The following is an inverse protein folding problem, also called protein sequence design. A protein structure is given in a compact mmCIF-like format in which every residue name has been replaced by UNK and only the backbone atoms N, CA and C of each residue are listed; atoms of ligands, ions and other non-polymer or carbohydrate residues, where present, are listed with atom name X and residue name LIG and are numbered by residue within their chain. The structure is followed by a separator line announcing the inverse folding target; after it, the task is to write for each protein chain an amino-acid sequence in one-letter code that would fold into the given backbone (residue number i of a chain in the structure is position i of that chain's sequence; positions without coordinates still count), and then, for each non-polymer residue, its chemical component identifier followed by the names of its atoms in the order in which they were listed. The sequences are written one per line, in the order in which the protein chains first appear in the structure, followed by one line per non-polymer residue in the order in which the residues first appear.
data_IF_249699621229
#
_entry.id   IF_249699621229
#
_cell.length_a   1.000
_cell.length_b   1.000
_cell.length_c   1.000
_cell.angle_alpha   90.00
_cell.angle_beta   90.00
_cell.angle_gamma   90.00
#
_symmetry.space_group_name_H-M   'P 1'
#
loop_
_entity.id
_entity.type
_entity.pdbx_description
1 polymer ?
#
# COMPACT_ATOMS: atom_id res chain seq x y z
N UNK A 1 3.95 4.03 11.16
CA UNK A 1 3.88 3.64 12.89
C UNK A 1 2.03 4.41 13.23
N UNK A 2 1.79 5.13 13.16
CA UNK A 2 0.50 5.90 13.34
C UNK A 2 -0.76 4.87 13.18
N UNK A 3 -1.26 4.60 11.55
CA UNK A 3 -1.86 3.21 11.08
C UNK A 3 -2.17 1.95 11.84
N UNK A 4 -0.70 1.31 11.91
CA UNK A 4 -0.52 0.01 12.72
C UNK A 4 -1.04 0.38 14.30
N UNK A 5 0.09 1.30 14.94
CA UNK A 5 -0.41 1.59 16.60
C UNK A 5 -2.39 1.74 16.46
N UNK A 6 -2.80 2.32 15.89
CA UNK A 6 -4.29 2.62 15.77
C UNK A 6 -5.11 1.33 15.46
N UNK A 7 -4.57 0.72 14.59
CA UNK A 7 -5.38 -1.19 14.24
C UNK A 7 -4.62 -2.20 15.29
N UNK A 8 -3.94 -1.84 16.56
CA UNK A 8 -3.51 -2.84 17.62
C UNK A 8 -4.18 -2.00 18.79
N UNK A 9 -5.12 -1.51 18.67
CA UNK A 9 -6.04 -1.22 19.79
C UNK A 9 -7.85 -1.09 19.60
N UNK A 10 -7.54 -0.93 18.39
CA UNK A 10 -9.30 -1.52 17.40
C UNK A 10 -9.42 -2.34 16.76
N UNK A 11 -10.45 -2.57 16.95
CA UNK A 11 -11.42 -4.16 16.10
C UNK A 11 -10.67 -3.81 14.51
N UNK A 12 -10.48 -5.40 13.98
CA UNK A 12 -10.20 -5.37 13.04
C UNK A 12 -11.90 -5.07 11.67
N UNK A 13 -11.51 -4.26 10.94
CA UNK A 13 -12.45 -3.74 10.17
C UNK A 13 -12.01 -4.56 8.85
N UNK A 14 -13.53 -5.16 7.77
CA UNK A 14 -13.68 -5.73 6.88
C UNK A 14 -13.24 -4.92 6.29
N UNK A 15 -14.25 -3.64 5.75
CA UNK A 15 -14.58 -2.63 5.01
C UNK A 15 -13.05 -1.93 4.90
N UNK A 16 -12.51 -1.69 5.62
CA UNK A 16 -10.65 -1.32 5.55
C UNK A 16 -10.23 -2.25 4.65
N UNK A 17 -10.72 -3.23 4.43
CA UNK A 17 -9.57 -4.35 3.56
C UNK A 17 -9.89 -4.05 1.98
N UNK A 18 -11.19 -3.62 1.91
CA UNK A 18 -11.88 -3.50 0.93
C UNK A 18 -11.06 -1.90 0.26
N UNK A 19 -11.13 -1.37 0.88
CA UNK A 19 -10.68 -0.03 0.73
C UNK A 19 -9.15 -0.05 0.20
N UNK A 20 -8.43 -0.69 0.64
CA UNK A 20 -7.05 -1.71 0.76
C UNK A 20 -6.74 -1.86 -0.69
N UNK A 21 -7.84 -2.83 -1.04
CA UNK A 21 -7.73 -3.56 -1.97
C UNK A 21 -8.02 -2.43 -3.50
N UNK A 22 -8.50 -1.29 -3.30
CA UNK A 22 -9.55 -0.50 -4.30
C UNK A 22 -7.84 0.38 -4.19
N UNK A 23 -7.63 0.57 -3.10
CA UNK A 23 -6.36 1.49 -3.15
C UNK A 23 -5.08 0.90 -4.28
N UNK A 24 -4.85 -0.31 -3.94
CA UNK A 24 -3.57 -0.71 -5.03
C UNK A 24 -4.43 -0.25 -6.62
N UNK A 25 -5.71 -0.51 -6.77
CA UNK A 25 -6.04 -0.21 -8.26
C UNK A 25 -5.82 0.80 -8.72
N UNK A 26 -6.36 1.93 -7.70
CA UNK A 26 -5.69 3.00 -8.18
C UNK A 26 -4.14 4.00 -7.87
N UNK A 27 -3.59 2.98 -6.82
CA UNK A 27 -2.32 3.55 -6.99
C UNK A 27 -1.21 2.75 -8.33
N UNK A 28 -1.66 1.62 -8.70
CA UNK A 28 -0.91 1.17 -9.80
C UNK A 28 -1.69 1.87 -11.09
N UNK A 29 -2.86 2.24 -10.61
CA UNK A 29 -2.79 3.03 -11.98
C UNK A 29 -2.36 4.31 -12.24
N UNK A 30 -2.25 5.08 -11.25
CA UNK A 30 -1.42 6.05 -10.96
C UNK A 30 -0.15 6.15 -11.86
N UNK A 31 0.52 4.88 -11.22
CA UNK A 31 2.23 4.63 -11.57
C UNK A 31 1.64 4.26 -12.97
N UNK A 32 1.02 3.35 -13.47
CA UNK A 32 0.81 2.93 -15.10
C UNK A 32 0.86 4.44 -15.80
N UNK A 33 0.03 5.30 -15.06
CA UNK A 33 -0.28 6.17 -15.79
C UNK A 33 1.41 7.56 -16.01
N UNK A 34 2.15 6.93 -15.17
CA UNK A 34 3.75 7.89 -15.42
C UNK A 34 3.87 9.38 -15.37
N UNK A 35 2.48 9.77 -14.74
CA UNK A 35 2.88 11.32 -14.94
C UNK A 35 2.79 12.31 -13.67
N UNK A 36 3.67 12.95 -13.46
CA UNK A 36 3.45 14.17 -12.14
C UNK A 36 1.90 14.28 -11.53
N UNK A 37 2.05 13.68 -10.30
CA UNK A 37 0.91 14.13 -9.44
C UNK A 37 1.11 15.47 -8.55
N UNK A 38 -0.25 16.20 -8.52
CA UNK A 38 0.37 17.58 -7.84
C UNK A 38 0.91 17.12 -6.11
N UNK A 39 1.76 17.87 -5.32
CA UNK A 39 2.00 17.70 -4.39
C UNK A 39 0.96 17.53 -3.40
N UNK A 40 0.33 18.13 -3.03
CA UNK A 40 -0.87 18.05 -2.11
C UNK A 40 -2.10 16.97 -2.36
N UNK A 41 -1.93 16.31 -3.19
CA UNK A 41 -2.68 14.93 -4.08
C UNK A 41 -1.91 14.02 -3.37
N UNK A 42 -0.37 13.84 -3.51
CA UNK A 42 -0.06 13.02 -3.77
C UNK A 42 0.46 12.77 -1.53
N UNK A 43 0.46 13.75 -0.51
CA UNK A 43 0.57 13.70 0.54
C UNK A 43 -0.64 13.37 0.88
N UNK A 44 -2.21 13.98 0.24
CA UNK A 44 -3.20 13.29 0.92
C UNK A 44 -3.17 11.67 0.54
N UNK A 45 -2.98 11.07 -0.79
CA UNK A 45 -2.96 9.65 -0.79
C UNK A 45 -1.83 8.82 0.05
N UNK A 46 -0.85 9.40 0.09
CA UNK A 46 0.51 9.29 1.47
C UNK A 46 -0.19 8.66 2.41
N UNK A 47 -1.27 9.96 3.09
CA UNK A 47 -1.97 9.86 4.58
C UNK A 47 -2.96 9.11 4.56
N UNK A 48 -3.80 8.93 3.42
CA UNK A 48 -4.81 7.92 3.21
C UNK A 48 -4.51 6.70 3.25
N UNK A 49 -3.76 6.03 2.75
CA UNK A 49 -3.43 4.87 2.29
C UNK A 49 -2.47 4.17 3.98
N UNK A 50 -1.32 5.12 4.06
CA UNK A 50 -0.47 4.82 4.93
C UNK A 50 -1.53 4.75 6.10
N UNK A 51 -2.27 5.32 6.27
CA UNK A 51 -3.34 5.03 7.48
C UNK A 51 -3.69 3.95 7.62
N UNK A 52 -4.61 3.44 6.69
CA UNK A 52 -5.59 2.23 6.01
C UNK A 52 -4.61 1.47 5.95
N UNK A 53 -3.68 1.00 5.49
CA UNK A 53 -2.86 0.10 5.11
C UNK A 53 -2.13 0.21 6.74
N UNK A 54 -1.78 0.72 6.97
CA UNK A 54 -0.47 0.94 8.77
C UNK A 54 -2.10 0.27 9.82
N UNK A 55 -3.57 0.35 10.11
CA UNK A 55 -4.49 -0.06 10.37
C UNK A 55 -4.75 -1.37 10.26
N UNK A 56 -4.57 -1.61 8.90
CA UNK A 56 -4.88 -3.23 8.50
C UNK A 56 -3.52 -4.04 9.17
N UNK A 57 -2.47 -3.82 9.38
CA UNK A 57 -1.21 -4.29 9.40
C UNK A 57 -1.17 -4.27 11.29
N UNK A 58 -1.91 -3.76 12.01
CA UNK A 58 -2.38 -3.73 13.57
C UNK A 58 -2.20 -4.99 13.66
N UNK A 59 -1.32 -5.47 14.87
CA UNK A 59 -1.47 -6.52 16.01
C UNK A 59 -1.76 -6.69 17.02
N UNK A 60 -3.32 -6.80 17.51
CA UNK A 60 -3.91 -6.84 18.65
C UNK A 60 -3.41 -7.29 20.01
N UNK A 61 -2.51 -8.63 19.11
CA UNK A 61 -2.10 -9.58 20.41
C UNK A 61 -0.70 -9.23 21.21
N UNK A 62 0.08 -7.70 20.29
CA UNK A 62 0.98 -7.20 21.25
C UNK A 62 0.91 -6.12 22.06
N UNK A 63 1.73 -6.24 22.90
CA UNK A 63 1.50 -5.31 24.13
C UNK A 63 2.72 -4.70 24.70
N UNK A 64 3.12 -3.34 25.51
CA UNK A 64 4.34 -3.29 25.96
C UNK A 64 5.71 -3.19 24.94
N UNK A 65 6.92 -3.80 25.25
CA UNK A 65 7.86 -3.76 24.58
C UNK A 65 7.89 -4.40 22.90
N UNK A 66 7.29 -5.84 22.91
CA UNK A 66 6.75 -6.21 22.06
C UNK A 66 6.46 -5.55 20.56
N UNK A 67 4.99 -4.96 21.06
CA UNK A 67 4.39 -3.65 20.29
C UNK A 67 5.56 -2.68 19.52
N UNK A 68 6.53 -2.32 20.28
CA UNK A 68 7.45 -0.73 20.26
C UNK A 68 8.22 -1.75 19.50
N UNK A 69 8.81 -2.88 19.30
CA UNK A 69 9.68 -3.42 18.12
C UNK A 69 8.97 -3.94 17.03
N UNK A 70 7.74 -4.07 16.78
CA UNK A 70 6.92 -4.50 15.80
C UNK A 70 7.10 -3.37 15.00
N UNK A 71 6.30 -2.14 15.63
CA UNK A 71 6.16 -0.68 15.19
C UNK A 71 7.29 -0.16 14.85
N UNK A 72 8.09 -0.08 14.99
CA UNK A 72 9.74 0.35 14.82
C UNK A 72 10.38 -0.58 13.28
N UNK A 73 10.12 -1.91 13.56
CA UNK A 73 10.52 -2.62 12.67
C UNK A 73 9.64 -2.75 11.18
N UNK A 74 8.50 -2.63 11.48
CA UNK A 74 7.73 -2.37 10.34
C UNK A 74 7.76 -1.19 9.64
N UNK A 75 7.97 0.09 10.22
CA UNK A 75 8.36 1.41 9.85
C UNK A 75 9.48 1.23 9.60
N UNK A 76 10.60 0.65 9.94
CA UNK A 76 11.70 0.96 9.52
C UNK A 76 11.62 0.07 8.10
N UNK A 77 10.86 -1.31 8.11
CA UNK A 77 10.80 -1.49 6.83
C UNK A 77 9.93 -0.99 5.72
N UNK A 78 9.33 -0.41 6.14
CA UNK A 78 8.66 0.33 5.20
C UNK A 78 9.21 1.87 4.13
N UNK A 79 10.14 2.01 5.68
CA UNK A 79 10.77 3.06 5.09
C UNK A 79 11.92 3.15 3.71
N UNK A 80 12.68 1.92 4.47
CA UNK A 80 14.01 1.38 3.86
C UNK A 80 13.40 1.00 2.36
N UNK A 81 12.26 0.50 2.06
CA UNK A 81 11.15 -0.23 0.87
C UNK A 81 11.02 0.96 -0.20
N UNK A 82 10.46 2.24 0.35
CA UNK A 82 10.06 3.38 -0.12
C UNK A 82 10.95 3.98 -0.13
N UNK A 83 12.35 4.28 0.29
CA UNK A 83 13.47 4.56 0.07
C UNK A 83 14.57 3.98 -1.47
N UNK A 84 14.57 2.88 -1.39
CA UNK A 84 14.92 2.19 -2.53
C UNK A 84 14.00 2.16 -3.83
N UNK A 85 12.90 1.83 -3.54
CA UNK A 85 11.67 1.59 -5.01
C UNK A 85 12.06 3.34 -5.28
N UNK A 86 12.20 4.05 -4.56
CA UNK A 86 12.03 5.75 -5.03
C UNK A 86 13.30 5.91 -5.58
N UNK A 87 14.27 5.86 -4.93
CA UNK A 87 15.75 6.05 -5.81
C UNK A 87 16.22 4.92 -7.23
N UNK A 88 15.83 3.87 -7.29
CA UNK A 88 15.28 2.94 -8.10
C UNK A 88 14.94 3.57 -9.11
N UNK A 89 13.12 3.73 -8.98
CA UNK A 89 12.44 4.81 -10.43
C UNK A 89 13.18 5.64 -10.63
N UNK A 90 13.37 6.54 -9.71
CA UNK A 90 14.16 8.04 -10.19
C UNK A 90 15.86 7.69 -11.09
N UNK A 91 16.21 7.06 -10.75
CA UNK A 91 17.62 6.35 -11.75
C UNK A 91 17.11 6.02 -12.92
N UNK A 92 16.58 4.66 -12.85
CA UNK A 92 15.09 4.60 -14.00
C UNK A 92 14.93 5.40 -14.97
N UNK A 93 14.21 6.53 -14.53
CA UNK A 93 13.65 7.58 -15.01
C UNK A 93 14.60 8.81 -15.88
N UNK A 94 15.62 8.66 -15.32
CA UNK A 94 16.59 9.86 -15.32
C UNK A 94 17.65 8.97 -16.50
N UNK A 95 18.06 7.96 -15.98
CA UNK A 95 19.34 7.47 -16.74
C UNK A 95 18.72 6.50 -17.78
N UNK A 96 17.91 6.09 -18.13
CA UNK A 96 17.35 5.25 -19.56
C UNK A 96 16.56 5.09 -20.00
N UNK A 97 16.28 5.24 -21.48
CA UNK A 97 15.58 5.33 -22.40
C UNK A 97 14.25 4.81 -21.82
N UNK A 98 14.33 3.60 -21.18
CA UNK A 98 13.24 2.31 -20.91
C UNK A 98 12.40 2.69 -19.63
N UNK A 99 13.25 3.59 -19.05
CA UNK A 99 12.83 3.84 -17.42
C UNK A 99 11.42 3.84 -17.42
N UNK A 100 10.59 4.71 -18.34
CA UNK A 100 9.21 5.23 -18.08
C UNK A 100 8.23 3.65 -18.47
N UNK A 101 8.86 2.93 -19.43
CA UNK A 101 8.01 1.40 -19.73
C UNK A 101 7.82 0.67 -18.46
N UNK A 102 9.29 0.36 -18.18
CA UNK A 102 9.16 -0.25 -16.51
C UNK A 102 8.94 0.00 -15.52
N UNK A 103 8.58 1.46 -14.93
CA UNK A 103 8.13 1.77 -14.06
C UNK A 103 6.28 2.09 -14.83
N UNK A 104 5.68 2.22 -15.53
CA UNK A 104 4.70 1.99 -16.19
C UNK A 104 4.30 0.11 -15.88
N UNK A 105 5.34 -0.54 -16.02
CA UNK A 105 5.23 -2.03 -16.12
C UNK A 105 4.98 -2.17 -14.51
N UNK A 106 5.70 -2.12 -13.66
CA UNK A 106 5.53 -2.24 -12.27
C UNK A 106 4.17 -1.96 -12.28
N UNK A 107 3.72 -0.63 -12.25
CA UNK A 107 2.30 0.40 -12.34
C UNK A 107 1.25 -0.97 -12.82
N UNK A 108 1.17 -1.18 -13.81
CA UNK A 108 0.18 -2.64 -14.41
C UNK A 108 0.31 -3.27 -13.51
N UNK A 109 1.47 -4.46 -12.99
CA UNK A 109 1.34 -5.68 -11.70
C UNK A 109 0.48 -5.17 -10.50
N UNK A 110 0.67 -4.00 -10.09
CA UNK A 110 -0.13 -3.56 -9.07
C UNK A 110 -1.46 -3.20 -9.33
N UNK A 111 -1.38 -3.01 -10.36
CA UNK A 111 -3.21 -2.95 -10.86
C UNK A 111 -3.54 -3.96 -10.98
N UNK A 112 -2.98 -5.29 -11.34
CA UNK A 112 -3.63 -6.42 -11.42
C UNK A 112 -3.47 -6.99 -10.43
N UNK A 113 -2.66 -6.71 -9.39
CA UNK A 113 -2.75 -7.74 -7.96
C UNK A 113 -4.19 -7.22 -7.13
N UNK A 114 -4.52 -5.98 -7.28
CA UNK A 114 -5.69 -5.29 -6.82
C UNK A 114 -7.00 -5.95 -7.15
N UNK A 115 -6.96 -5.84 -8.57
CA UNK A 115 -8.28 -6.37 -9.06
C UNK A 115 -8.07 -7.64 -9.27
N UNK A 116 -7.23 -8.64 -9.22
CA UNK A 116 -7.37 -10.28 -8.52
C UNK A 116 -7.56 -10.44 -7.31
N UNK A 117 -7.15 -9.70 -6.14
CA UNK A 117 -7.58 -9.79 -4.82
C UNK A 117 -9.24 -9.16 -4.60
N UNK A 118 -9.35 -8.17 -5.48
CA UNK A 118 -10.73 -7.60 -5.13
C UNK A 118 -11.97 -8.27 -6.22
N UNK A 119 -11.41 -8.99 -7.21
CA UNK A 119 -12.49 -10.17 -7.67
C UNK A 119 -12.08 -11.41 -7.02
N UNK A 120 -11.27 -11.93 -6.04
CA UNK A 120 -11.24 -13.24 -5.37
C UNK A 120 -12.28 -13.11 -3.80
N UNK A 121 -12.18 -11.44 -3.55
CA UNK A 121 -13.03 -10.87 -2.38
C UNK A 121 -14.25 -11.05 -2.66
N UNK A 122 -14.76 -10.44 -3.36
CA UNK A 122 -16.11 -10.46 -4.08
C UNK A 122 -16.77 -11.39 -4.52
N UNK A 123 -16.12 -12.70 -5.22
CA UNK A 123 -16.75 -13.67 -6.16
C UNK A 123 -16.65 -14.89 -4.82
N UNK A 124 -15.39 -14.96 -4.53
CA UNK A 124 -15.15 -16.00 -4.01
C UNK A 124 -15.84 -16.27 -2.63
N UNK A 125 -14.86 -15.24 -1.61
CA UNK A 125 -15.31 -15.57 -0.34
C UNK A 125 -16.85 -14.78 -0.15
N UNK A 126 -17.22 -13.89 -1.09
CA UNK A 126 -18.56 -13.59 -0.74
C UNK A 126 -19.90 -14.84 -1.36
N UNK A 127 -19.53 -15.44 -2.35
CA UNK A 127 -20.54 -16.61 -2.57
C UNK A 127 -20.39 -17.65 -1.36
N UNK A 128 -18.92 -17.83 -0.70
CA UNK A 128 -19.48 -18.77 0.42
C UNK A 128 -19.96 -18.39 1.61
N UNK A 129 -20.24 -17.19 1.94
CA UNK A 129 -20.91 -16.62 2.71
C UNK A 129 -22.35 -16.51 2.92
N UNK A 130 -23.09 -16.92 1.66
CA UNK A 130 -24.32 -16.97 1.20
C UNK A 130 -24.78 -18.22 1.42
#
# INVERSE_FOLDING_TARGET
MAGAALGSTLPAQQWIAVINLISFLVLGGLVLAARPLPPRFFIALVMATGLSHGYANGMPELFGQGLVLYLAGVTCAAYLLVSILTAASHQLITQRSWGIIAVRAGGSWIAAIGFLYLAFTLFVTGAAGS
#
